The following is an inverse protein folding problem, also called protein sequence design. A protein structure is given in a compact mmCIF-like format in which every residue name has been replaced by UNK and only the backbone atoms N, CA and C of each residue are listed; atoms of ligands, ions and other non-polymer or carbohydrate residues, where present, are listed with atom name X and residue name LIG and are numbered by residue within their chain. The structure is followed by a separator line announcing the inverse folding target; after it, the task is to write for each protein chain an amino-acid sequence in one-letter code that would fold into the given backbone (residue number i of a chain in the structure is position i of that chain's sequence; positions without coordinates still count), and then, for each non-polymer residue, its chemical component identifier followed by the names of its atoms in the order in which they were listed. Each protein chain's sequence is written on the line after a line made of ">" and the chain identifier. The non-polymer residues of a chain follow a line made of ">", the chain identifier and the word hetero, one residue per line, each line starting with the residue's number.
data_IF_026135094072
#
_entry.id   IF_026135094072
#
_cell.length_a   1.000
_cell.length_b   1.000
_cell.length_c   1.000
_cell.angle_alpha   90.00
_cell.angle_beta   90.00
_cell.angle_gamma   90.00
#
_symmetry.space_group_name_H-M   'P 1'
#
loop_
_entity.id
_entity.type
_entity.pdbx_description
1 polymer ?
#
# COMPACT_ATOMS: atom_id res chain seq x y z
N UNK A 1 6.24 -49.94 -7.02
CA UNK A 1 6.49 -48.31 -6.53
C UNK A 1 6.43 -47.82 -5.27
N UNK A 2 7.75 -46.92 -4.77
CA UNK A 2 7.68 -46.82 -3.18
C UNK A 2 7.35 -44.94 -4.06
N UNK A 3 6.94 -44.09 -3.76
CA UNK A 3 6.90 -42.88 -3.36
C UNK A 3 6.82 -42.61 -1.90
N UNK A 4 7.91 -41.47 -1.36
CA UNK A 4 7.55 -41.97 0.18
C UNK A 4 8.16 -40.42 0.57
N UNK A 5 6.92 -39.49 1.62
CA UNK A 5 7.83 -38.72 2.07
C UNK A 5 7.66 -37.02 1.59
N UNK A 6 7.15 -35.85 2.20
CA UNK A 6 6.46 -35.35 3.27
C UNK A 6 6.73 -34.15 3.73
N UNK A 7 5.66 -33.48 3.85
CA UNK A 7 5.88 -32.16 4.32
C UNK A 7 6.41 -30.61 3.94
N UNK A 8 6.14 -29.79 3.85
CA UNK A 8 6.42 -28.73 3.59
C UNK A 8 5.71 -27.71 4.34
N UNK A 9 6.28 -26.88 5.00
CA UNK A 9 5.96 -25.82 6.21
C UNK A 9 6.72 -24.80 5.41
N UNK A 10 5.09 -23.94 5.02
CA UNK A 10 5.56 -22.82 4.22
C UNK A 10 6.09 -21.73 5.06
N UNK A 11 7.15 -21.73 5.98
CA UNK A 11 7.71 -20.74 6.68
C UNK A 11 7.58 -19.24 5.53
N UNK A 12 6.52 -18.10 6.15
CA UNK A 12 7.05 -16.99 5.38
C UNK A 12 8.31 -16.13 5.81
N UNK A 13 9.17 -16.28 5.62
CA UNK A 13 10.75 -15.34 5.63
C UNK A 13 10.57 -13.91 5.01
N UNK A 14 9.80 -13.32 5.69
CA UNK A 14 10.03 -11.60 5.31
C UNK A 14 11.29 -11.23 5.17
N UNK A 15 12.02 -11.26 4.53
CA UNK A 15 14.10 -10.67 5.30
C UNK A 15 14.10 -9.78 4.41
N UNK A 16 14.81 -8.73 4.65
CA UNK A 16 15.00 -7.35 3.48
C UNK A 16 15.99 -8.13 3.17
N UNK A 17 16.48 -7.88 1.88
CA UNK A 17 17.60 -7.87 0.65
C UNK A 17 18.03 -6.19 0.22
N UNK A 18 18.97 -5.77 -0.06
CA UNK A 18 19.42 -4.96 -0.57
C UNK A 18 19.71 -5.30 -2.00
N UNK A 19 19.13 -4.09 -2.73
CA UNK A 19 19.90 -4.05 -4.25
C UNK A 19 20.89 -4.83 -4.63
N UNK A 20 20.16 -5.49 -5.84
CA UNK A 20 20.92 -5.77 -6.86
C UNK A 20 20.59 -6.07 -8.25
N UNK A 21 20.76 -5.21 -9.18
CA UNK A 21 20.75 -4.61 -10.22
C UNK A 21 20.53 -5.38 -11.39
N UNK A 22 19.13 -5.60 -11.84
CA UNK A 22 18.36 -6.43 -13.06
C UNK A 22 18.17 -4.78 -13.87
N UNK A 23 18.86 -4.79 -15.32
CA UNK A 23 18.26 -3.85 -16.52
C UNK A 23 17.16 -4.86 -17.19
N UNK A 24 15.85 -4.25 -16.32
CA UNK A 24 14.55 -4.78 -16.98
C UNK A 24 14.20 -3.26 -17.70
N UNK A 25 14.15 -3.47 -18.97
CA UNK A 25 13.39 -2.11 -19.12
C UNK A 25 12.49 -1.63 -18.12
N UNK A 26 12.35 -1.32 -17.12
CA UNK A 26 11.41 -0.89 -16.50
C UNK A 26 10.00 -0.46 -17.23
N UNK A 27 8.77 -1.39 -17.34
CA UNK A 27 7.82 -0.39 -17.61
C UNK A 27 7.60 0.69 -17.33
N UNK A 28 7.45 1.89 -17.84
CA UNK A 28 7.27 2.84 -17.39
C UNK A 28 6.49 3.37 -16.45
N UNK A 29 6.47 2.98 -14.87
CA UNK A 29 5.42 3.09 -13.91
C UNK A 29 5.23 4.22 -13.89
N UNK A 30 4.41 4.93 -14.53
CA UNK A 30 3.80 6.47 -14.55
C UNK A 30 2.57 7.03 -13.60
N UNK A 31 3.12 5.83 -12.37
CA UNK A 31 1.87 6.63 -11.58
C UNK A 31 2.52 5.90 -10.11
N UNK A 32 3.38 5.65 -9.90
CA UNK A 32 4.48 5.60 -8.71
C UNK A 32 4.56 6.83 -7.78
N UNK A 33 4.02 6.72 -7.00
CA UNK A 33 4.62 8.17 -5.78
C UNK A 33 4.60 8.42 -4.04
N UNK A 34 4.94 8.90 -3.67
CA UNK A 34 5.11 9.13 -2.07
C UNK A 34 6.96 8.26 -1.94
N UNK A 35 7.44 8.53 -0.27
CA UNK A 35 5.96 8.41 0.59
C UNK A 35 6.07 9.90 0.82
N UNK A 36 4.63 10.39 0.70
CA UNK A 36 4.56 11.53 0.82
C UNK A 36 3.01 11.76 1.76
N UNK A 37 3.16 12.76 2.88
CA UNK A 37 1.98 13.65 3.75
C UNK A 37 1.00 14.10 3.22
N UNK A 38 1.06 14.27 2.20
CA UNK A 38 -0.06 15.40 1.19
C UNK A 38 -1.64 14.79 1.64
N UNK A 39 -2.62 15.76 2.04
CA UNK A 39 -3.25 15.19 2.40
C UNK A 39 -3.35 14.32 3.67
N UNK A 40 -2.81 13.86 4.24
CA UNK A 40 -2.60 13.16 5.82
C UNK A 40 -2.77 14.19 6.84
N UNK A 41 -3.03 15.37 6.81
CA UNK A 41 -2.51 16.16 7.90
C UNK A 41 -0.88 15.94 8.68
N UNK A 42 -0.25 15.34 8.20
CA UNK A 42 1.00 15.46 8.52
C UNK A 42 1.61 13.85 9.75
N UNK A 43 -0.05 13.24 9.89
CA UNK A 43 0.29 11.68 10.77
C UNK A 43 0.21 10.45 10.22
N UNK A 44 0.49 11.12 9.10
CA UNK A 44 0.58 9.14 8.01
C UNK A 44 1.35 9.80 7.02
N UNK A 45 2.46 9.10 6.34
CA UNK A 45 2.72 8.99 5.01
C UNK A 45 2.46 8.00 4.42
N UNK A 46 2.21 8.05 2.95
CA UNK A 46 1.32 7.05 2.29
C UNK A 46 2.19 7.15 0.81
N UNK A 47 3.02 6.34 0.21
CA UNK A 47 2.71 5.39 -1.19
C UNK A 47 2.65 4.37 -1.45
N UNK A 48 2.62 4.91 -2.94
CA UNK A 48 2.01 3.86 -4.04
C UNK A 48 3.75 3.06 -4.95
N UNK A 49 3.91 2.48 -5.09
CA UNK A 49 4.41 1.29 -6.04
C UNK A 49 3.55 0.68 -7.01
N UNK A 50 3.38 1.66 -8.16
CA UNK A 50 2.56 0.42 -9.65
C UNK A 50 3.25 -0.19 -10.19
N UNK A 51 4.88 -0.56 -9.94
CA UNK A 51 5.16 -1.86 -10.25
C UNK A 51 5.28 -3.15 -9.61
N UNK A 52 4.65 -2.84 -8.60
CA UNK A 52 4.36 -4.08 -7.23
C UNK A 52 3.43 -4.21 -7.05
N UNK A 53 1.96 -3.33 -7.73
CA UNK A 53 0.50 -2.84 -6.95
C UNK A 53 0.60 -2.97 -5.43
N UNK A 54 1.38 -1.94 -4.97
CA UNK A 54 1.66 -1.70 -3.79
C UNK A 54 1.25 -0.76 -3.01
N UNK A 55 0.55 -0.28 -2.04
CA UNK A 55 0.41 1.04 -1.35
C UNK A 55 0.59 0.85 -0.09
N UNK A 56 1.22 1.50 0.58
CA UNK A 56 1.74 1.44 1.99
C UNK A 56 1.72 2.82 2.95
N UNK A 57 1.03 2.58 4.02
CA UNK A 57 0.93 3.83 4.93
C UNK A 57 2.24 3.48 6.01
N UNK A 58 2.85 4.31 6.53
CA UNK A 58 3.46 5.09 7.26
C UNK A 58 3.21 5.73 8.48
N UNK A 59 2.83 5.87 9.73
CA UNK A 59 2.25 6.43 10.81
C UNK A 59 3.55 7.25 11.44
N UNK A 60 3.17 8.51 10.90
CA UNK A 60 4.07 9.32 11.48
C UNK A 60 3.97 10.54 12.95
N UNK A 61 2.52 9.95 13.55
CA UNK A 61 2.28 10.76 14.45
C UNK A 61 2.77 10.45 15.86
N UNK A 62 1.98 10.49 17.00
CA UNK A 62 2.30 10.30 18.37
C UNK A 62 1.43 8.78 18.83
N UNK A 63 -0.01 9.24 17.97
CA UNK A 63 -1.20 8.08 18.27
C UNK A 63 -0.98 7.42 17.11
N UNK A 64 -2.52 6.21 16.78
CA UNK A 64 -3.37 5.37 15.75
C UNK A 64 -3.54 6.60 14.54
N UNK A 65 -3.45 6.47 13.48
CA UNK A 65 -3.53 6.96 12.60
C UNK A 65 -4.46 5.97 11.08
N UNK A 66 -5.55 5.97 11.49
CA UNK A 66 -6.06 5.78 9.66
C UNK A 66 -5.84 6.08 8.15
N UNK A 67 -6.09 5.06 7.05
CA UNK A 67 -5.84 6.00 5.77
C UNK A 67 -7.28 4.66 4.77
N UNK A 68 -7.83 5.04 4.19
CA UNK A 68 -8.74 4.41 3.45
C UNK A 68 -8.40 4.42 2.15
N UNK A 69 -7.70 3.30 1.65
CA UNK A 69 -7.59 3.26 -0.20
C UNK A 69 -8.44 2.12 -0.93
N UNK A 70 -9.23 2.72 -1.94
CA UNK A 70 -10.58 2.64 -2.71
C UNK A 70 -10.52 2.96 -4.12
N UNK A 71 -11.20 1.96 -5.13
CA UNK A 71 -11.53 2.60 -6.17
C UNK A 71 -12.70 3.83 -6.33
N UNK A 72 -12.36 4.66 -7.10
CA UNK A 72 -13.08 5.74 -6.66
C UNK A 72 -14.21 5.92 -7.82
N UNK A 73 -14.30 4.54 -8.78
CA UNK A 73 -15.46 4.12 -9.09
C UNK A 73 -16.71 2.58 -8.01
N UNK A 74 -16.61 2.27 -7.30
CA UNK A 74 -16.52 1.35 -6.51
C UNK A 74 -17.04 -0.40 -7.02
N UNK A 75 -16.33 0.29 -8.07
CA UNK A 75 -16.84 -1.69 -8.74
C UNK A 75 -15.87 -2.38 -9.53
N UNK A 76 -14.82 -1.96 -9.30
CA UNK A 76 -12.97 -2.57 -10.00
C UNK A 76 -12.16 -2.65 -9.08
N UNK A 77 -11.86 -3.03 -8.02
CA UNK A 77 -10.50 -3.59 -7.16
C UNK A 77 -10.98 -3.78 -5.84
N UNK A 78 -9.74 -3.93 -5.32
CA UNK A 78 -10.15 -4.11 -3.16
C UNK A 78 -10.24 -2.62 -2.90
N UNK A 79 -10.77 -2.55 -1.65
CA UNK A 79 -10.83 -1.46 -0.77
C UNK A 79 -10.13 -2.01 0.13
N UNK A 80 -9.38 -0.75 0.59
CA UNK A 80 -8.55 -1.44 2.54
C UNK A 80 -8.95 -0.16 3.71
N UNK A 81 -8.98 -0.39 4.19
CA UNK A 81 -9.18 0.39 5.69
C UNK A 81 -7.64 0.30 6.59
N UNK A 82 -6.41 1.15 6.77
CA UNK A 82 -5.34 0.68 7.31
C UNK A 82 -5.23 1.58 8.04
N UNK A 83 -5.06 1.22 9.54
CA UNK A 83 -4.45 1.60 10.96
C UNK A 83 -3.05 1.30 11.19
N UNK A 84 -2.36 2.08 11.53
CA UNK A 84 -0.97 2.36 11.31
C UNK A 84 -0.74 2.65 12.59
N UNK A 85 0.41 2.30 13.82
CA UNK A 85 0.76 3.09 14.81
C UNK A 85 2.17 3.75 14.84
N UNK A 86 2.62 4.85 15.60
CA UNK A 86 4.02 5.41 15.47
C UNK A 86 4.76 5.01 15.04
N UNK A 87 5.42 4.83 14.40
CA UNK A 87 6.72 4.45 13.60
C UNK A 87 6.47 3.36 12.40
N UNK A 88 5.14 2.85 12.48
CA UNK A 88 5.07 1.67 12.04
C UNK A 88 4.65 1.73 10.52
N UNK A 89 4.77 0.92 9.34
CA UNK A 89 4.67 0.86 8.14
C UNK A 89 3.77 -0.57 7.77
N UNK A 90 2.55 0.04 7.58
CA UNK A 90 1.73 -1.62 6.93
C UNK A 90 1.40 -1.37 5.28
N UNK A 91 1.64 -2.21 4.51
CA UNK A 91 1.38 -2.20 2.99
C UNK A 91 0.01 -3.03 2.61
N UNK A 92 -0.70 -2.99 1.41
CA UNK A 92 -1.32 -3.93 1.29
C UNK A 92 -1.28 -4.08 -0.46
N UNK A 93 -1.74 -4.95 -1.21
CA UNK A 93 -1.41 -4.84 -2.72
C UNK A 93 -2.79 -5.04 -3.33
N UNK A 94 -2.95 -3.69 -4.28
CA UNK A 94 -3.85 -3.72 -5.10
C UNK A 94 -4.08 -4.42 -6.66
N UNK A 95 -3.47 -5.25 -6.35
CA UNK A 95 -2.91 -6.31 -8.05
C UNK A 95 -4.44 -6.71 -8.62
N UNK A 96 -5.46 -6.95 -7.51
CA UNK A 96 -6.74 -7.05 -8.27
C UNK A 96 -7.83 -5.86 -8.69
N UNK A 97 -7.16 -4.80 -8.81
CA UNK A 97 -7.34 -3.98 -9.48
C UNK A 97 -7.16 -4.43 -10.77
N UNK A 98 -7.60 -3.50 -11.88
CA UNK A 98 -7.73 -3.74 -13.62
C UNK A 98 -5.93 -2.24 -13.52
N UNK A 99 -5.62 -2.49 -14.09
CA UNK A 99 -4.49 -1.68 -15.12
C UNK A 99 -5.31 -0.35 -15.22
N UNK A 100 -4.46 0.82 -14.94
CA UNK A 100 -5.23 2.17 -14.95
C UNK A 100 -6.47 2.58 -14.30
N UNK A 101 -6.71 1.22 -13.11
CA UNK A 101 -7.44 2.22 -11.96
C UNK A 101 -7.77 3.38 -11.53
N UNK A 102 -8.79 4.35 -11.68
CA UNK A 102 -8.63 5.20 -11.04
C UNK A 102 -9.03 4.77 -9.19
N UNK A 103 -8.20 5.31 -8.39
CA UNK A 103 -8.02 5.07 -7.17
C UNK A 103 -8.07 6.31 -6.39
N UNK A 104 -9.03 6.42 -5.02
CA UNK A 104 -8.02 7.32 -4.10
C UNK A 104 -7.98 6.61 -2.65
N UNK A 105 -6.95 7.65 -2.47
CA UNK A 105 -6.30 7.58 -0.75
C UNK A 105 -7.12 8.37 0.02
N UNK A 106 -7.47 8.40 1.01
CA UNK A 106 -8.23 9.18 2.30
C UNK A 106 -8.06 9.28 3.39
N UNK A 107 -7.13 10.16 4.07
CA UNK A 107 -6.91 10.26 5.63
C UNK A 107 -7.60 10.40 6.63
N UNK A 108 -7.93 9.75 7.87
CA UNK A 108 -8.35 10.35 8.93
C UNK A 108 -7.86 11.28 9.48
N UNK A 109 -8.61 12.04 10.02
CA UNK A 109 -7.77 13.22 11.37
C UNK A 109 -8.32 12.68 12.55
N UNK A 110 -6.97 12.56 13.10
CA UNK A 110 -7.34 11.36 14.92
C UNK A 110 -7.47 12.54 15.92
N UNK A 111 -7.26 13.74 15.60
CA UNK A 111 -8.19 14.62 16.41
C UNK A 111 -9.64 14.99 16.11
N UNK A 112 -9.93 15.04 15.07
CA UNK A 112 -11.34 15.13 15.19
C UNK A 112 -12.05 13.78 14.89
N UNK A 113 -11.87 12.73 14.50
CA UNK A 113 -12.93 11.68 13.77
C UNK A 113 -13.15 12.17 12.49
N UNK A 114 -13.14 13.00 11.89
CA UNK A 114 -13.20 13.31 10.29
C UNK A 114 -12.18 12.59 9.25
N UNK A 115 -12.70 13.17 8.37
CA UNK A 115 -11.54 12.79 6.98
C UNK A 115 -11.06 13.94 6.24
N UNK A 116 -9.62 13.88 5.79
CA UNK A 116 -8.79 14.91 4.47
C UNK A 116 -9.90 14.41 3.67
N UNK A 117 -9.45 15.60 2.65
CA UNK A 117 -9.63 15.61 1.20
C UNK A 117 -9.04 14.16 0.67
N UNK A 118 -9.99 13.27 -0.27
CA UNK A 118 -9.40 12.38 -1.08
C UNK A 118 -8.85 12.84 -2.26
N UNK A 119 -7.31 12.09 -2.13
CA UNK A 119 -6.25 12.27 -3.12
C UNK A 119 -6.82 11.35 -4.45
N UNK A 120 -6.77 11.45 -5.49
CA UNK A 120 -6.80 10.46 -6.95
C UNK A 120 -5.56 10.07 -7.07
N UNK A 121 -5.38 8.82 -7.39
CA UNK A 121 -4.05 8.52 -8.35
C UNK A 121 -4.76 6.98 -9.18
N UNK A 122 -3.77 6.79 -9.63
CA UNK A 122 -4.16 5.67 -10.93
C UNK A 122 -3.15 4.15 -10.34
N UNK A 123 -3.83 3.29 -10.52
CA UNK A 123 -3.52 2.03 -9.91
C UNK A 123 -3.13 1.10 -11.21
#
# INVERSE_FOLDING_TARGET
>A
MRFTKRGLVKTAAVSSALLGAIAVAAPASANSFGPTDYATGGYTKVSYDDANDQFCVTGTGTDYAGVTVAPSNGRRGPSYYISVGPGATKCVSLARAFEDTRYFYQAENPLTGGNYDPVQFYS
#
